data_IF_025578081405
#
_entry.id   IF_025578081405
#
_cell.length_a   1.000
_cell.length_b   1.000
_cell.length_c   1.000
_cell.angle_alpha   90.00
_cell.angle_beta   90.00
_cell.angle_gamma   90.00
#
_symmetry.space_group_name_H-M   'P 1'
#
loop_
_entity.id
_entity.type
_entity.pdbx_description
1 polymer ?
#
# COMPACT_ATOMS: atom_id res chain seq x y z
N UNK A 1 6.20 20.14 22.74
CA UNK A 1 4.97 19.13 22.69
C UNK A 1 5.14 17.72 22.97
N UNK A 2 6.08 16.92 22.84
CA UNK A 2 6.16 15.71 23.36
C UNK A 2 6.94 16.03 25.19
N UNK A 3 7.89 17.05 24.88
CA UNK A 3 7.80 17.14 26.59
C UNK A 3 6.66 18.42 27.34
N UNK A 4 6.15 19.06 26.23
CA UNK A 4 5.08 20.06 26.84
C UNK A 4 3.60 19.02 27.47
N UNK A 5 3.36 18.34 26.90
CA UNK A 5 2.36 17.14 26.84
C UNK A 5 3.09 16.27 27.97
N UNK A 6 3.98 16.50 28.40
CA UNK A 6 4.80 15.31 29.51
C UNK A 6 4.59 13.89 29.10
N UNK A 7 4.56 13.32 27.54
CA UNK A 7 4.29 12.56 27.34
C UNK A 7 5.47 11.07 26.63
N UNK A 8 6.79 11.77 27.08
CA UNK A 8 7.66 11.59 26.71
C UNK A 8 8.02 10.08 27.23
N UNK A 9 7.99 9.31 28.00
CA UNK A 9 8.33 8.02 28.76
C UNK A 9 7.28 7.23 28.49
N UNK A 10 6.25 7.29 27.65
CA UNK A 10 5.36 6.52 27.08
C UNK A 10 5.07 6.20 25.99
N UNK A 11 5.77 7.17 25.29
CA UNK A 11 6.26 6.98 23.76
C UNK A 11 7.70 5.65 23.38
N UNK A 12 6.72 4.62 22.95
CA UNK A 12 7.62 2.98 22.89
C UNK A 12 8.08 2.62 21.78
N UNK A 13 7.07 3.42 20.15
CA UNK A 13 7.72 3.35 19.26
C UNK A 13 7.08 4.37 18.01
N UNK A 14 7.80 4.45 16.58
CA UNK A 14 7.50 5.08 15.99
C UNK A 14 6.88 4.23 14.89
N UNK A 15 6.01 4.67 14.42
CA UNK A 15 5.61 3.78 12.97
C UNK A 15 5.56 4.90 11.39
N UNK A 16 6.32 4.30 10.36
CA UNK A 16 6.20 5.38 9.42
C UNK A 16 6.52 4.70 8.12
N UNK A 17 6.57 5.40 7.03
CA UNK A 17 6.72 5.14 5.32
C UNK A 17 8.31 4.43 5.41
N UNK A 18 8.94 3.82 5.33
CA UNK A 18 10.57 3.21 5.09
C UNK A 18 11.42 3.68 3.86
N UNK A 19 10.55 5.09 3.88
CA UNK A 19 11.53 5.95 3.16
C UNK A 19 13.03 6.49 3.57
N UNK A 20 13.86 7.26 3.14
CA UNK A 20 15.29 7.61 3.15
C UNK A 20 15.10 8.43 4.03
N UNK A 21 13.89 9.83 4.55
CA UNK A 21 14.09 10.66 5.08
C UNK A 21 13.59 10.18 6.69
N UNK A 22 12.81 9.03 6.42
CA UNK A 22 12.25 8.48 7.46
C UNK A 22 13.52 7.51 8.39
N UNK A 23 13.58 6.38 7.86
CA UNK A 23 15.06 5.49 8.24
C UNK A 23 16.17 5.75 7.92
N UNK A 24 16.36 5.69 6.71
CA UNK A 24 17.83 4.98 5.78
C UNK A 24 18.90 6.20 6.29
N UNK A 25 18.49 7.43 6.42
CA UNK A 25 19.95 8.44 7.05
C UNK A 25 20.47 8.09 7.86
N UNK A 26 22.07 8.93 7.96
CA UNK A 26 22.47 9.09 9.23
C UNK A 26 20.94 10.54 9.77
N UNK A 27 20.94 11.42 9.27
CA UNK A 27 20.23 12.57 9.58
C UNK A 27 18.41 12.07 9.75
N UNK A 28 18.01 10.96 9.59
CA UNK A 28 16.73 10.23 9.03
C UNK A 28 16.30 10.71 10.64
N UNK A 29 14.51 10.87 10.44
CA UNK A 29 13.74 11.07 11.67
C UNK A 29 14.24 10.35 12.78
N UNK A 30 13.96 9.38 12.17
CA UNK A 30 14.15 7.89 13.47
C UNK A 30 15.77 7.78 13.86
N UNK A 31 16.76 8.41 13.26
CA UNK A 31 18.12 8.59 13.97
C UNK A 31 18.02 9.61 14.90
N UNK A 32 17.36 10.71 14.40
CA UNK A 32 17.26 12.42 15.40
C UNK A 32 16.14 12.27 16.88
N UNK A 33 15.22 11.00 16.63
CA UNK A 33 13.91 10.96 17.43
C UNK A 33 15.05 9.91 18.75
N UNK A 34 16.27 8.99 17.73
CA UNK A 34 16.68 7.88 18.75
C UNK A 34 17.66 8.64 19.81
N UNK A 35 18.27 9.58 19.85
CA UNK A 35 18.49 10.56 20.85
C UNK A 35 17.96 11.16 21.53
N UNK A 36 16.65 11.74 21.39
CA UNK A 36 16.30 12.03 22.79
C UNK A 36 15.32 11.30 23.18
N UNK A 37 14.96 10.12 22.31
CA UNK A 37 14.41 8.98 22.96
C UNK A 37 14.83 7.59 22.85
N UNK A 38 16.43 7.19 23.71
CA UNK A 38 17.11 6.08 23.18
C UNK A 38 16.36 4.52 23.01
N UNK A 39 15.18 4.37 23.41
CA UNK A 39 14.32 3.04 23.79
C UNK A 39 13.55 2.98 22.44
N UNK A 40 13.67 4.07 21.69
CA UNK A 40 11.98 4.12 20.98
C UNK A 40 12.10 3.24 19.38
N UNK A 41 11.43 2.40 19.35
CA UNK A 41 11.64 1.16 18.37
C UNK A 41 10.88 1.83 17.35
N UNK A 42 11.65 1.59 15.94
CA UNK A 42 10.79 1.87 14.35
C UNK A 42 10.26 0.79 14.27
N UNK A 43 8.69 0.97 13.71
CA UNK A 43 7.87 0.06 13.10
C UNK A 43 7.40 0.43 11.66
N UNK A 44 7.69 -0.42 10.76
CA UNK A 44 7.46 -0.01 9.47
C UNK A 44 6.20 0.01 9.13
N UNK A 45 5.86 1.00 8.31
CA UNK A 45 4.55 0.50 8.16
C UNK A 45 4.27 -0.58 6.82
N UNK A 46 3.43 -0.99 7.62
CA UNK A 46 2.70 -2.42 6.83
C UNK A 46 2.85 -2.44 5.53
N UNK A 47 1.37 -1.26 5.60
CA UNK A 47 1.03 -1.55 3.90
C UNK A 47 2.27 -0.53 2.84
N UNK A 48 3.19 -0.14 2.64
CA UNK A 48 4.13 0.84 2.27
C UNK A 48 4.99 -0.62 2.46
N UNK A 49 5.38 -1.32 3.27
CA UNK A 49 6.45 -2.35 2.98
C UNK A 49 5.67 -3.54 1.96
N UNK A 50 4.36 -3.92 1.59
CA UNK A 50 3.80 -4.53 0.77
C UNK A 50 3.70 -3.79 -0.55
N UNK A 51 3.56 -2.87 -0.73
CA UNK A 51 3.46 -1.66 -1.98
C UNK A 51 4.84 -1.88 -2.34
N UNK A 52 6.14 -1.65 -1.55
CA UNK A 52 7.12 -1.59 -1.89
C UNK A 52 7.81 -2.81 -2.83
N UNK A 53 7.02 -4.47 -2.02
CA UNK A 53 7.33 -5.32 -2.62
C UNK A 53 6.89 -5.73 -4.09
N UNK A 54 5.19 -5.00 -4.24
CA UNK A 54 5.03 -5.04 -5.67
C UNK A 54 5.23 -4.36 -6.55
N UNK A 55 5.94 -3.19 -5.97
CA UNK A 55 6.72 -1.91 -6.76
C UNK A 55 7.94 -2.70 -7.62
N UNK A 56 8.81 -3.45 -6.17
CA UNK A 56 10.08 -4.57 -7.32
C UNK A 56 9.51 -5.49 -8.00
N UNK A 57 8.60 -6.28 -7.78
CA UNK A 57 7.76 -7.45 -9.03
C UNK A 57 7.36 -6.98 -10.21
N UNK A 58 6.50 -6.27 -10.15
CA UNK A 58 6.36 -5.41 -11.28
C UNK A 58 7.48 -4.48 -12.31
N UNK A 59 8.47 -3.87 -11.59
CA UNK A 59 9.10 -3.34 -12.40
C UNK A 59 10.66 -4.88 -12.53
N UNK A 60 10.52 -6.02 -12.21
CA UNK A 60 11.09 -7.03 -12.81
C UNK A 60 10.39 -7.73 -13.84
N UNK A 61 9.40 -7.83 -14.05
CA UNK A 61 8.42 -8.10 -14.77
C UNK A 61 8.05 -7.06 -16.22
N UNK A 62 8.44 -5.52 -16.32
CA UNK A 62 8.06 -4.65 -17.14
C UNK A 62 9.38 -3.49 -16.69
N UNK A 63 10.79 -3.79 -17.07
CA UNK A 63 11.70 -3.01 -16.53
C UNK A 63 11.72 -1.70 -17.63
N UNK A 64 11.57 -0.21 -17.09
CA UNK A 64 11.20 0.41 -17.62
C UNK A 64 12.70 1.00 -18.04
N UNK A 65 13.13 1.49 -19.05
CA UNK A 65 14.11 0.96 -19.99
C UNK A 65 14.52 2.47 -20.22
N UNK A 66 14.07 3.64 -19.64
CA UNK A 66 14.29 5.41 -19.55
C UNK A 66 14.86 5.56 -18.15
N UNK A 67 15.40 6.09 -18.19
CA UNK A 67 16.30 6.88 -17.17
C UNK A 67 15.25 8.27 -16.60
N UNK A 68 14.22 8.09 -16.77
CA UNK A 68 12.99 9.36 -16.74
C UNK A 68 12.20 8.93 -15.63
N UNK A 69 12.47 9.80 -14.74
CA UNK A 69 11.72 9.69 -13.48
C UNK A 69 10.03 9.93 -13.50
N UNK A 70 9.67 9.89 -14.98
CA UNK A 70 8.16 10.30 -15.34
C UNK A 70 7.68 9.04 -16.11
N UNK A 71 8.43 7.73 -16.55
CA UNK A 71 8.17 7.02 -17.63
C UNK A 71 6.89 5.91 -16.64
N UNK A 72 5.96 6.00 -16.97
CA UNK A 72 4.96 5.23 -16.40
C UNK A 72 4.61 3.95 -17.55
N UNK A 73 4.10 2.74 -16.74
CA UNK A 73 4.01 1.51 -17.66
C UNK A 73 3.12 1.79 -18.53
N UNK A 74 3.08 1.03 -19.99
CA UNK A 74 2.75 1.30 -21.26
C UNK A 74 1.09 0.74 -20.95
N UNK A 75 0.69 0.23 -19.97
CA UNK A 75 -0.67 0.22 -19.74
C UNK A 75 -1.54 1.41 -18.87
N UNK A 76 -0.76 1.91 -18.16
CA UNK A 76 -1.44 2.76 -17.81
C UNK A 76 -1.48 3.87 -18.64
N UNK A 77 -0.67 4.28 -19.62
CA UNK A 77 -0.79 5.05 -20.44
C UNK A 77 -2.25 4.80 -21.62
N UNK A 78 -2.11 3.54 -22.04
CA UNK A 78 -2.77 2.84 -23.31
C UNK A 78 -4.20 3.47 -22.19
N UNK A 79 -4.20 2.70 -21.34
CA UNK A 79 -5.85 2.73 -20.35
C UNK A 79 -5.76 4.37 -20.40
N UNK A 80 -5.67 5.11 -20.10
CA UNK A 80 -5.87 6.90 -19.92
C UNK A 80 -6.34 7.47 -21.18
N UNK A 81 -5.53 7.22 -22.43
CA UNK A 81 -6.11 7.38 -23.61
C UNK A 81 -6.97 6.78 -24.56
N UNK A 82 -7.16 5.52 -24.00
CA UNK A 82 -8.33 4.93 -25.10
C UNK A 82 -9.10 4.57 -24.24
N UNK A 83 -9.16 4.90 -22.70
CA UNK A 83 -10.05 4.05 -22.01
C UNK A 83 -11.94 3.57 -22.38
N UNK A 84 -12.56 5.13 -23.20
CA UNK A 84 -13.54 4.69 -23.87
C UNK A 84 -13.81 4.07 -24.83
N UNK A 85 -12.99 3.57 -25.75
CA UNK A 85 -13.09 2.81 -26.68
C UNK A 85 -12.74 1.30 -26.25
N UNK A 86 -11.67 0.99 -25.13
CA UNK A 86 -11.30 -0.44 -24.13
C UNK A 86 -12.52 -0.57 -23.64
N UNK A 87 -13.63 0.64 -23.26
CA UNK A 87 -14.96 0.43 -22.27
C UNK A 87 -15.94 -0.37 -23.54
N UNK A 88 -15.97 0.09 -24.75
CA UNK A 88 -17.22 0.41 -25.38
C UNK A 88 -16.97 -1.49 -25.88
N UNK A 89 -15.71 -1.90 -25.71
CA UNK A 89 -15.71 -3.17 -26.45
C UNK A 89 -15.72 -4.79 -25.53
N UNK A 90 -15.63 -3.78 -23.99
CA UNK A 90 -16.49 -5.00 -23.08
C UNK A 90 -17.68 -5.02 -23.13
N UNK A 91 -17.70 -6.75 -23.00
CA UNK A 91 -18.55 -7.33 -23.87
C UNK A 91 -18.90 -8.29 -22.28
N UNK A 92 -19.87 -7.97 -21.51
CA UNK A 92 -20.66 -9.07 -20.37
C UNK A 92 -21.09 -10.05 -20.65
N UNK A 93 -21.13 -11.17 -19.73
CA UNK A 93 -21.17 -12.70 -19.80
C UNK A 93 -22.05 -12.87 -18.74
N UNK A 94 -22.07 -11.71 -17.94
CA UNK A 94 -22.63 -12.10 -16.43
C UNK A 94 -23.87 -11.30 -16.36
N UNK A 95 -25.18 -12.06 -15.98
CA UNK A 95 -26.23 -11.33 -16.00
C UNK A 95 -26.27 -10.66 -14.65
N UNK A 96 -25.58 -10.85 -13.58
CA UNK A 96 -25.66 -9.94 -12.18
C UNK A 96 -24.80 -8.86 -11.99
N UNK A 97 -25.41 -7.66 -11.72
CA UNK A 97 -24.31 -6.22 -11.44
C UNK A 97 -23.75 -6.42 -10.18
N UNK A 98 -22.21 -6.80 -10.09
CA UNK A 98 -21.38 -6.15 -8.89
C UNK A 98 -21.11 -4.87 -8.27
N UNK A 99 -21.45 -4.61 -7.32
CA UNK A 99 -21.40 -3.11 -6.44
C UNK A 99 -20.29 -3.47 -6.02
N UNK A 100 -19.79 -1.92 -6.13
CA UNK A 100 -18.31 -1.55 -5.26
C UNK A 100 -18.86 -1.86 -3.60
N UNK A 101 -17.92 -2.85 -3.15
CA UNK A 101 -18.17 -2.90 -1.36
C UNK A 101 -17.71 -1.51 -0.60
N UNK A 102 -18.08 -1.59 0.56
CA UNK A 102 -18.34 0.15 1.16
C UNK A 102 -17.33 -0.29 2.08
N UNK A 103 -16.39 0.37 1.85
CA UNK A 103 -14.94 0.64 2.27
C UNK A 103 -14.87 2.13 3.14
N UNK A 104 -13.63 2.37 3.82
CA UNK A 104 -13.09 3.37 3.98
C UNK A 104 -13.04 4.59 3.16
N UNK A 105 -12.22 3.66 1.87
CA UNK A 105 -11.96 4.94 1.38
C UNK A 105 -12.33 4.69 -0.38
N UNK A 106 -12.29 4.74 -1.27
CA UNK A 106 -13.61 4.81 -2.59
C UNK A 106 -12.01 4.13 -4.06
N UNK A 107 -10.96 3.85 -3.33
CA UNK A 107 -9.83 3.73 -4.39
C UNK A 107 -9.28 1.74 -3.76
N UNK A 108 -9.64 1.28 -2.73
CA UNK A 108 -10.07 -0.13 -2.20
C UNK A 108 -11.12 -0.39 -2.08
N UNK A 109 -12.53 0.33 -2.91
CA UNK A 109 -13.31 -0.11 -3.08
C UNK A 109 -13.17 -0.88 -4.19
N UNK A 110 -12.04 -0.07 -5.24
CA UNK A 110 -12.34 -0.24 -6.48
C UNK A 110 -11.54 -1.45 -7.05
N UNK A 111 -10.10 -1.66 -5.86
CA UNK A 111 -8.96 -2.55 -6.28
C UNK A 111 -9.97 -4.28 -5.45
N UNK A 112 -10.66 -3.93 -4.54
CA UNK A 112 -11.60 -5.22 -4.06
C UNK A 112 -12.41 -5.63 -5.05
N UNK A 113 -13.15 -4.68 -5.95
CA UNK A 113 -14.20 -4.98 -6.93
C UNK A 113 -13.08 -5.71 -7.88
N UNK A 114 -12.15 -4.82 -8.43
CA UNK A 114 -11.57 -5.86 -9.43
C UNK A 114 -10.69 -6.58 -9.39
N UNK A 115 -10.17 -6.81 -8.31
CA UNK A 115 -9.74 -8.25 -7.69
C UNK A 115 -10.73 -9.89 -7.53
N UNK A 116 -11.86 -9.34 -7.60
CA UNK A 116 -12.69 -10.04 -7.67
C UNK A 116 -13.31 -10.26 -8.79
N UNK A 117 -13.48 -9.32 -9.43
CA UNK A 117 -13.63 -9.48 -10.80
C UNK A 117 -13.01 -10.26 -12.10
N UNK A 118 -11.44 -10.02 -11.56
CA UNK A 118 -10.59 -10.83 -11.93
C UNK A 118 -10.39 -12.34 -11.83
N UNK A 119 -10.84 -12.72 -10.41
CA UNK A 119 -10.57 -13.99 -10.03
C UNK A 119 -11.92 -14.41 -10.54
N UNK A 120 -13.24 -13.77 -10.59
CA UNK A 120 -13.72 -15.00 -11.23
C UNK A 120 -14.04 -14.71 -13.06
N UNK A 121 -13.75 -13.50 -13.53
CA UNK A 121 -13.23 -13.73 -15.31
C UNK A 121 -12.05 -15.38 -15.06
N UNK A 122 -11.26 -15.22 -14.41
CA UNK A 122 -9.67 -16.73 -14.58
C UNK A 122 -10.82 -17.70 -14.50
N UNK A 123 -11.58 -18.10 -13.39
CA UNK A 123 -12.54 -19.05 -13.32
C UNK A 123 -13.38 -19.78 -13.89
N UNK A 124 -14.38 -18.56 -14.79
CA UNK A 124 -15.62 -18.94 -14.92
C UNK A 124 -15.06 -18.75 -16.90
N UNK A 125 -14.67 -18.11 -17.22
CA UNK A 125 -14.00 -17.27 -18.31
C UNK A 125 -15.22 -16.30 -18.90
N UNK A 126 -16.31 -15.56 -18.05
CA UNK A 126 -16.87 -15.10 -18.27
C UNK A 126 -16.52 -13.74 -17.85
N UNK A 127 -16.84 -12.59 -18.53
CA UNK A 127 -16.87 -11.19 -17.99
C UNK A 127 -17.48 -10.60 -17.10
N UNK A 128 -17.08 -10.44 -15.73
CA UNK A 128 -18.23 -9.61 -14.50
C UNK A 128 -18.93 -8.29 -15.20
N UNK A 129 -20.21 -7.95 -14.62
CA UNK A 129 -21.13 -7.21 -15.23
C UNK A 129 -20.63 -6.01 -14.17
N UNK A 130 -19.75 -5.17 -14.22
CA UNK A 130 -19.03 -4.24 -13.41
C UNK A 130 -18.91 -2.78 -13.94
N UNK A 131 -19.14 -1.92 -13.14
CA UNK A 131 -19.04 -0.70 -14.01
C UNK A 131 -17.62 0.00 -13.30
N UNK A 132 -16.69 -0.12 -14.63
CA UNK A 132 -15.78 0.52 -14.37
C UNK A 132 -15.72 2.31 -14.29
N UNK A 133 -15.20 2.94 -13.35
CA UNK A 133 -14.84 3.97 -12.92
C UNK A 133 -13.84 4.57 -13.65
N UNK A 134 -13.65 5.91 -14.47
CA UNK A 134 -12.78 5.86 -15.35
C UNK A 134 -11.52 6.42 -14.59
N UNK A 135 -9.98 6.23 -15.23
CA UNK A 135 -8.99 6.06 -14.97
C UNK A 135 -8.29 7.57 -14.25
N UNK A 136 -8.12 7.57 -12.50
CA UNK A 136 -8.15 8.53 -11.91
C UNK A 136 -6.72 8.75 -12.15
N UNK A 137 -5.73 9.94 -11.36
CA UNK A 137 -4.63 10.32 -10.89
C UNK A 137 -4.34 9.08 -10.33
N UNK A 138 -2.37 8.84 -10.71
CA UNK A 138 -1.89 7.80 -10.10
C UNK A 138 -1.06 8.57 -8.55
N UNK A 139 -0.77 7.87 -7.68
CA UNK A 139 -0.25 8.51 -6.85
C UNK A 139 1.06 7.60 -6.73
N UNK A 140 2.39 8.74 -6.41
CA UNK A 140 3.26 7.91 -6.40
C UNK A 140 3.81 7.44 -5.33
N UNK A 141 2.65 7.34 -4.41
CA UNK A 141 3.15 6.94 -2.76
C UNK A 141 2.30 5.88 -2.60
N UNK A 142 1.61 5.47 -3.30
CA UNK A 142 0.74 4.10 -2.77
C UNK A 142 0.69 3.38 -4.19
N UNK A 143 0.99 2.16 -4.51
CA UNK A 143 0.85 1.26 -5.67
C UNK A 143 -0.68 0.94 -5.49
N UNK A 144 -1.01 1.03 -4.63
CA UNK A 144 -2.87 0.55 -5.06
C UNK A 144 -3.48 1.46 -6.41
N UNK A 145 -2.86 2.95 -6.72
CA UNK A 145 -3.76 3.34 -8.03
C UNK A 145 -3.23 2.43 -9.25
N UNK A 146 -1.93 1.69 -9.03
CA UNK A 146 -1.09 1.42 -10.66
C UNK A 146 -1.52 -0.18 -10.70
N UNK A 147 -1.62 -1.00 -9.16
CA UNK A 147 -2.52 -2.51 -9.18
C UNK A 147 -4.18 -2.26 -9.99
N UNK A 148 -5.01 -0.97 -9.63
CA UNK A 148 -5.75 -0.90 -10.63
C UNK A 148 -6.26 -0.58 -11.36
N UNK A 149 -4.94 0.07 -12.04
CA UNK A 149 -4.72 0.16 -14.04
C UNK A 149 -4.35 -1.06 -14.72
N UNK A 150 -3.28 -1.98 -14.00
CA UNK A 150 -3.10 -2.79 -14.20
C UNK A 150 -4.00 -4.18 -14.70
N UNK A 151 -4.85 -4.58 -13.00
CA UNK A 151 -6.17 -5.18 -13.39
C UNK A 151 -7.64 -4.96 -14.66
N UNK A 152 -7.72 -3.56 -14.30
CA UNK A 152 -8.67 -2.56 -15.48
C UNK A 152 -8.10 -2.95 -16.49
N UNK A 153 -6.99 -2.47 -17.06
CA UNK A 153 -6.26 -2.88 -18.57
C UNK A 153 -6.39 -4.52 -19.10
N UNK A 154 -5.50 -5.53 -18.24
CA UNK A 154 -6.09 -6.56 -18.22
C UNK A 154 -7.66 -7.04 -18.73
N UNK A 155 -8.46 -6.54 -17.70
CA UNK A 155 -9.70 -7.01 -17.85
C UNK A 155 -10.58 -6.44 -19.22
N UNK A 156 -10.36 -5.26 -19.62
CA UNK A 156 -10.77 -4.53 -20.91
C UNK A 156 -9.75 -5.09 -22.04
N UNK A 157 -8.81 -5.38 -22.21
CA UNK A 157 -7.64 -6.04 -23.31
C UNK A 157 -6.99 -7.44 -23.86
N UNK A 158 -7.63 -8.06 -22.09
CA UNK A 158 -7.07 -9.51 -21.76
C UNK A 158 -5.69 -9.47 -22.66
N UNK A 159 -4.71 -9.03 -22.22
CA UNK A 159 -3.32 -8.32 -22.64
C UNK A 159 -2.63 -9.90 -21.98
N UNK A 160 -2.11 -10.28 -22.32
CA UNK A 160 -1.52 -11.98 -21.61
C UNK A 160 -0.31 -11.51 -21.37
N UNK A 161 0.54 -10.37 -21.56
CA UNK A 161 1.73 -9.63 -20.82
C UNK A 161 1.48 -9.76 -19.59
N UNK A 162 0.63 -8.99 -18.77
CA UNK A 162 -0.37 -8.77 -18.02
C UNK A 162 -0.65 -9.52 -16.91
N UNK A 163 -1.25 -10.52 -17.53
CA UNK A 163 -1.77 -12.20 -16.79
C UNK A 163 -0.71 -12.39 -15.87
N UNK A 164 0.53 -12.46 -15.75
CA UNK A 164 1.31 -13.01 -14.83
C UNK A 164 1.10 -12.30 -12.92
N UNK A 165 1.97 -10.72 -13.82
CA UNK A 165 1.04 -9.22 -13.15
C UNK A 165 -0.02 -9.91 -12.24
N UNK A 166 -1.45 -9.75 -13.35
CA UNK A 166 -2.63 -9.89 -12.54
C UNK A 166 -2.76 -10.95 -11.32
N UNK A 167 -2.44 -12.25 -12.25
CA UNK A 167 -2.51 -13.31 -11.14
C UNK A 167 -1.59 -12.82 -9.60
N UNK A 168 -0.52 -12.17 -10.12
CA UNK A 168 0.47 -11.76 -8.75
C UNK A 168 -0.33 -10.97 -8.02
N UNK A 169 -0.78 -9.98 -8.34
CA UNK A 169 -1.61 -9.12 -7.90
C UNK A 169 -2.95 -9.89 -7.09
N UNK A 170 -3.97 -10.31 -8.17
CA UNK A 170 -5.15 -11.08 -7.19
C UNK A 170 -4.91 -12.34 -6.32
N UNK A 171 -3.99 -13.28 -6.53
CA UNK A 171 -3.60 -14.38 -5.19
C UNK A 171 -3.06 -14.31 -4.17
N UNK A 172 -2.11 -12.89 -4.52
CA UNK A 172 -0.94 -13.32 -2.90
C UNK A 172 -0.96 -11.78 -2.52
N UNK A 173 -0.94 -10.71 -3.94
CA UNK A 173 -0.31 -9.39 -3.03
C UNK A 173 -1.83 -8.85 -2.38
N UNK A 174 -2.85 -8.63 -3.48
CA UNK A 174 -4.05 -7.96 -2.80
C UNK A 174 -4.19 -8.67 -1.39
N UNK A 175 -5.10 -10.15 -1.37
CA UNK A 175 -5.27 -10.54 0.25
C UNK A 175 -4.49 -10.74 1.49
N UNK A 176 -3.08 -10.27 0.37
CA UNK A 176 -2.05 -10.09 2.17
C UNK A 176 -1.89 -8.41 1.89
N UNK A 177 -2.06 -7.56 1.17
CA UNK A 177 -2.09 -5.99 1.17
C UNK A 177 -3.68 -5.48 2.35
N UNK A 178 -4.87 -6.18 2.28
CA UNK A 178 -6.07 -6.31 2.78
C UNK A 178 -5.52 -6.09 4.40
N UNK A 179 -5.15 -7.45 4.47
CA UNK A 179 -4.93 -8.69 5.74
C UNK A 179 -3.94 -8.06 6.51
N UNK A 180 -2.77 -7.62 6.44
CA UNK A 180 -1.43 -6.92 6.68
C UNK A 180 -1.80 -6.07 7.73
N UNK A 181 -2.52 -4.92 7.84
CA UNK A 181 -3.56 -4.26 8.75
C UNK A 181 -3.67 -5.17 10.31
N UNK A 182 -3.75 -5.86 10.13
CA UNK A 182 -4.62 -6.76 11.79
C UNK A 182 -3.52 -8.12 11.90
N UNK A 183 -3.06 -8.65 10.39
CA UNK A 183 -2.13 -9.49 10.84
C UNK A 183 -0.58 -9.83 10.11
N UNK A 184 0.20 -9.42 10.96
CA UNK A 184 1.58 -9.45 10.32
C UNK A 184 2.23 -10.91 9.77
N UNK A 185 1.37 -11.74 10.03
CA UNK A 185 1.37 -13.29 9.60
C UNK A 185 1.20 -13.55 8.35
N UNK A 186 0.15 -12.49 8.04
CA UNK A 186 -0.41 -12.42 6.55
C UNK A 186 0.99 -12.31 5.46
N UNK A 187 1.75 -11.61 6.06
CA UNK A 187 2.56 -10.34 5.08
C UNK A 187 4.03 -12.08 5.11
N UNK A 188 4.27 -12.81 5.83
CA UNK A 188 4.87 -14.18 5.59
C UNK A 188 4.87 -14.87 4.94
N UNK A 189 3.53 -14.97 4.47
CA UNK A 189 2.54 -15.68 3.07
C UNK A 189 3.38 -15.35 2.02
N UNK A 190 3.69 -14.40 1.70
CA UNK A 190 4.57 -13.93 0.39
C UNK A 190 6.12 -13.99 0.27
N UNK A 191 6.93 -14.67 1.23
CA UNK A 191 8.17 -15.01 1.25
C UNK A 191 8.22 -16.10 0.06
N UNK A 192 8.12 -17.07 -0.12
CA UNK A 192 8.31 -18.30 -1.23
C UNK A 192 7.60 -18.31 -2.69
N UNK A 193 7.23 -16.57 -2.60
CA UNK A 193 7.01 -15.87 -3.98
C UNK A 193 8.02 -14.92 -4.33
N UNK A 194 8.95 -14.81 -2.83
CA UNK A 194 9.67 -13.25 -3.63
C UNK A 194 11.28 -14.43 -3.96
N UNK A 195 11.78 -13.34 -5.20
CA UNK A 195 13.08 -13.57 -5.33
C UNK A 195 13.87 -12.19 -5.46
N UNK A 196 15.11 -12.44 -6.14
CA UNK A 196 15.95 -11.48 -6.67
C UNK A 196 15.87 -9.83 -6.08
N UNK A 197 15.19 -8.85 -6.37
CA UNK A 197 14.98 -7.47 -5.29
C UNK A 197 13.86 -7.75 -4.25
N UNK A 198 12.25 -8.47 -4.82
CA UNK A 198 11.90 -8.49 -3.75
C UNK A 198 12.25 -9.41 -2.62
N UNK A 199 12.88 -10.22 -2.72
CA UNK A 199 13.07 -10.81 -1.64
C UNK A 199 14.43 -10.41 -0.58
N UNK A 200 15.44 -9.45 -1.47
CA UNK A 200 15.67 -8.41 -0.57
C UNK A 200 14.81 -7.53 0.06
N UNK A 201 14.16 -6.78 -0.86
CA UNK A 201 13.04 -6.08 0.18
C UNK A 201 12.22 -6.52 0.91
N UNK A 202 12.09 -7.71 1.11
CA UNK A 202 11.30 -8.38 2.29
C UNK A 202 11.87 -8.98 3.25
N UNK A 203 13.56 -9.22 3.41
CA UNK A 203 14.48 -9.11 4.15
C UNK A 203 14.63 -8.00 5.02
N UNK A 204 14.78 -7.23 4.20
CA UNK A 204 15.41 -5.75 4.30
C UNK A 204 14.55 -5.40 5.54
N UNK A 205 12.90 -5.42 5.43
CA UNK A 205 11.91 -4.77 6.10
C UNK A 205 11.26 -5.66 6.69
N UNK A 206 11.17 -7.20 6.66
CA UNK A 206 10.18 -7.47 7.17
C UNK A 206 11.05 -8.58 8.03
N UNK A 207 12.59 -9.17 8.15
CA UNK A 207 13.04 -10.57 8.88
C UNK A 207 13.80 -9.43 9.76
N UNK A 208 13.06 -8.84 10.15
CA UNK A 208 12.89 -8.21 12.22
C UNK A 208 12.07 -8.83 12.34
N UNK A 209 12.46 -10.24 13.11
CA UNK A 209 12.30 -11.21 13.69
C UNK A 209 11.49 -11.16 15.32
N UNK A 210 12.10 -9.74 15.62
CA UNK A 210 12.14 -9.35 17.12
C UNK A 210 11.68 -8.03 17.42
N UNK A 211 10.50 -7.79 16.76
CA UNK A 211 9.66 -6.50 17.06
C UNK A 211 8.42 -7.14 17.78
N UNK A 212 8.31 -6.18 18.82
CA UNK A 212 7.07 -7.03 19.87
C UNK A 212 6.05 -6.61 18.87
N UNK A 213 4.81 -7.10 18.51
CA UNK A 213 3.66 -7.52 18.27
C UNK A 213 3.35 -6.13 18.95
N UNK A 214 2.57 -5.18 18.53
CA UNK A 214 1.90 -3.91 19.24
C UNK A 214 0.32 -4.61 18.88
N UNK A 215 -0.69 -5.37 19.89
CA UNK A 215 -1.22 -5.65 19.88
C UNK A 215 -2.61 -4.06 19.41
N UNK A 216 -2.12 -3.03 18.72
CA UNK A 216 -2.66 -2.23 17.86
C UNK A 216 -3.02 -2.65 16.46
N UNK A 217 -3.93 -2.35 15.90
CA UNK A 217 -4.06 -2.17 13.75
C UNK A 217 -3.06 -1.54 13.61
N UNK A 218 -2.13 -1.52 12.98
CA UNK A 218 -1.00 -0.76 12.03
C UNK A 218 -1.52 -0.69 10.67
N UNK A 219 -1.33 0.60 10.35
CA UNK A 219 -1.82 0.96 9.37
C UNK A 219 -1.33 2.33 8.86
N UNK A 220 -1.08 2.90 7.62
CA UNK A 220 -1.16 4.91 7.46
C UNK A 220 -2.43 4.93 7.67
N UNK A 221 -3.77 4.55 7.88
CA UNK A 221 -4.72 5.18 7.95
C UNK A 221 -4.49 5.24 9.33
N UNK A 222 -4.08 4.52 10.06
CA UNK A 222 -3.92 5.05 11.90
C UNK A 222 -3.12 5.94 12.02
N UNK A 223 -1.80 6.52 11.27
CA UNK A 223 -0.95 7.53 11.11
C UNK A 223 -2.17 8.90 10.42
N UNK A 224 -2.91 8.44 9.69
CA UNK A 224 -3.88 9.38 9.00
C UNK A 224 -4.82 10.22 9.62
N UNK A 225 -5.55 8.96 10.91
CA UNK A 225 -6.24 9.13 11.81
C UNK A 225 -5.98 9.71 13.36
N UNK A 226 -4.47 9.13 14.05
CA UNK A 226 -4.00 9.92 15.08
C UNK A 226 -3.69 11.35 14.65
N UNK A 227 -3.11 11.90 13.69
CA UNK A 227 -2.96 13.22 13.12
C UNK A 227 -4.28 14.21 13.58
N UNK A 228 -5.67 14.01 12.76
CA UNK A 228 -6.77 14.08 13.07
C UNK A 228 -7.27 14.46 14.84
N UNK A 229 -6.72 13.87 15.42
CA UNK A 229 -6.89 13.96 16.92
C UNK A 229 -5.93 15.00 17.81
N UNK A 230 -4.76 14.71 17.09
CA UNK A 230 -3.46 15.35 17.44
C UNK A 230 -3.62 16.95 17.07
N UNK A 231 -3.90 17.30 16.00
CA UNK A 231 -4.45 18.65 15.25
C UNK A 231 -5.19 19.68 16.14
N UNK A 232 -5.81 19.11 16.68
CA UNK A 232 -6.43 19.37 17.59
C UNK A 232 -5.56 20.41 19.11
N UNK A 233 -4.79 20.14 19.10
CA UNK A 233 -3.69 20.39 20.41
C UNK A 233 -2.38 20.98 19.31
N UNK A 234 -2.03 20.91 18.38
CA UNK A 234 -0.65 21.49 17.97
C UNK A 234 -0.32 22.86 17.20
N UNK A 235 0.55 23.14 17.48
CA UNK A 235 1.09 24.54 17.06
C UNK A 235 2.10 24.26 15.75
N UNK A 236 2.63 24.99 14.70
CA UNK A 236 3.14 25.20 13.41
C UNK A 236 4.03 23.96 13.04
N UNK A 237 5.22 23.71 14.29
CA UNK A 237 6.35 23.23 13.93
C UNK A 237 5.65 21.43 14.54
N UNK A 238 5.01 20.94 14.90
CA UNK A 238 3.88 19.99 15.15
C UNK A 238 2.91 19.06 13.96
N UNK A 239 2.88 20.07 12.87
CA UNK A 239 2.09 19.62 12.11
C UNK A 239 2.50 18.95 10.77
N UNK A 240 4.20 19.60 11.27
CA UNK A 240 5.31 18.95 10.21
C UNK A 240 6.32 17.37 10.80
N UNK A 241 5.75 17.51 12.16
CA UNK A 241 6.55 15.91 12.86
C UNK A 241 5.07 14.90 12.80
N UNK A 242 3.84 15.60 13.02
CA UNK A 242 3.15 14.86 13.30
C UNK A 242 2.18 14.14 11.67
N UNK A 243 2.34 15.06 10.63
CA UNK A 243 1.90 14.39 8.79
C UNK A 243 2.78 13.13 9.07
N UNK A 244 4.20 12.95 9.49
CA UNK A 244 5.38 11.74 8.89
C UNK A 244 5.34 10.53 9.93
N UNK A 245 4.70 10.63 11.10
CA UNK A 245 4.81 9.22 12.36
C UNK A 245 3.94 9.29 12.51
N UNK A 246 3.45 7.96 12.88
CA UNK A 246 2.62 7.34 14.31
C UNK A 246 3.06 7.77 15.77
N UNK A 247 2.95 7.63 16.52
CA UNK A 247 3.63 7.78 18.20
C UNK A 247 2.49 6.78 18.27
N UNK A 248 3.58 5.63 19.28
CA UNK A 248 2.68 4.57 20.72
C UNK A 248 3.02 5.00 21.16
N UNK A 249 1.99 5.01 22.41
CA UNK A 249 1.81 5.75 23.68
C UNK A 249 1.13 4.50 24.27
N UNK A 250 1.96 3.54 25.41
CA UNK A 250 1.37 2.91 25.87
C UNK A 250 -0.07 3.41 26.97
N UNK A 251 -1.13 2.97 26.69
CA UNK A 251 -1.45 3.25 27.10
C UNK A 251 -1.86 2.84 29.06
N UNK A 252 -1.70 3.70 29.60
CA UNK A 252 -1.77 3.21 31.38
C UNK A 252 -1.71 4.85 31.73
N UNK A 253 -3.23 5.83 31.17
CA UNK A 253 -3.44 6.78 32.01
C UNK A 253 -4.17 5.79 33.21
N UNK A 254 -3.74 6.14 33.98
CA UNK A 254 -4.41 5.99 35.88
C UNK A 254 -4.42 7.61 36.18
#
# INVERSE_FOLDING_TARGET
VIYQLNIHEYIKGLMCDTTAVNKRSKNSVFCRLKVIFPNIIYYPCRLHVVDRLLYHYIEEMFPITSSSPNSEYYFINTLRDQFDVLLSNYTTLDVSYWKYPRMNRNDYSELTLLIKSYIHFRTTNNNPNIKFKRPGPICKARWNSRTIYAIKYYMLTKDPNLRESCNFIADYWGPIWFQCRNDLTAIKKLKPRCNGKVLDCYERHLAIETQPLLNVEMTNEICERAFSSLEKFADRHLKDIATKFLIYVNKSFS
#
